data_IF_849933709244
#
_entry.id   IF_849933709244
#
_cell.length_a   1.000
_cell.length_b   1.000
_cell.length_c   1.000
_cell.angle_alpha   90.00
_cell.angle_beta   90.00
_cell.angle_gamma   90.00
#
_symmetry.space_group_name_H-M   'P 1'
#
loop_
_entity.id
_entity.type
_entity.pdbx_description
1 polymer ?
#
# COMPACT_ATOMS: atom_id res chain seq x y z
N UNK A 1 -18.12 3.48 -5.28
CA UNK A 1 -17.32 3.67 -6.26
C UNK A 1 -15.93 3.79 -5.60
N UNK A 2 -15.08 2.70 -6.12
CA UNK A 2 -13.50 2.14 -5.56
C UNK A 2 -12.77 3.49 -5.41
N UNK A 3 -11.87 3.54 -4.55
CA UNK A 3 -10.88 4.81 -4.82
C UNK A 3 -9.64 4.08 -3.88
N UNK A 4 -8.34 4.96 -4.56
CA UNK A 4 -7.38 3.74 -3.87
C UNK A 4 -6.19 4.73 -3.63
N UNK A 5 -5.90 4.53 -2.19
CA UNK A 5 -4.62 5.26 -2.11
C UNK A 5 -3.48 4.50 -2.03
N UNK A 6 -2.20 4.50 -2.51
CA UNK A 6 -1.28 3.81 -2.86
C UNK A 6 0.15 4.23 -1.92
N UNK A 7 0.84 3.68 -0.86
CA UNK A 7 1.98 4.26 -0.40
C UNK A 7 1.34 5.06 0.98
N UNK A 8 0.48 4.15 1.28
CA UNK A 8 -0.33 4.84 2.44
C UNK A 8 0.43 4.98 3.66
N UNK A 9 1.29 4.39 4.12
CA UNK A 9 1.92 3.76 5.51
C UNK A 9 1.31 4.10 6.76
N UNK A 10 1.45 5.00 7.77
CA UNK A 10 0.26 5.46 8.50
C UNK A 10 -0.55 6.07 8.49
N UNK A 11 -1.00 6.61 7.54
CA UNK A 11 -1.68 7.79 6.66
C UNK A 11 -2.82 7.02 5.87
N UNK A 12 -3.68 5.98 6.29
CA UNK A 12 -4.71 5.26 5.61
C UNK A 12 -5.57 6.35 5.21
N UNK A 13 -6.68 6.42 4.17
CA UNK A 13 -7.45 6.93 3.89
C UNK A 13 -8.88 6.44 4.25
N UNK A 14 -9.69 7.34 5.08
CA UNK A 14 -11.02 6.40 5.45
C UNK A 14 -11.80 5.65 4.30
N UNK A 15 -12.24 4.65 4.39
CA UNK A 15 -13.47 4.35 2.80
C UNK A 15 -12.71 4.08 1.92
N UNK A 16 -11.69 4.13 1.42
CA UNK A 16 -10.63 3.67 0.56
C UNK A 16 -9.71 2.51 0.58
N UNK A 17 -9.17 1.60 -0.61
CA UNK A 17 -8.32 0.64 -0.56
C UNK A 17 -7.29 1.17 -0.63
N UNK A 18 -6.59 0.88 0.95
CA UNK A 18 -5.50 1.21 0.86
C UNK A 18 -4.33 0.41 0.76
N UNK A 19 -3.16 0.30 0.04
CA UNK A 19 -2.04 -0.06 -0.38
C UNK A 19 -0.86 0.47 0.13
N UNK A 20 0.44 -0.96 0.52
CA UNK A 20 1.63 -0.17 0.51
C UNK A 20 2.45 -1.26 0.71
N UNK A 21 3.46 -1.35 0.08
CA UNK A 21 4.61 -2.45 -0.09
C UNK A 21 5.81 -2.94 0.83
N UNK A 22 5.47 -2.50 2.06
CA UNK A 22 6.22 -2.17 3.41
C UNK A 22 6.30 -3.99 3.73
N UNK A 23 7.40 -4.55 4.31
CA UNK A 23 7.44 -5.57 5.10
C UNK A 23 7.07 -6.08 6.21
N UNK A 24 6.27 -4.71 6.64
CA UNK A 24 5.28 -4.90 7.84
C UNK A 24 4.28 -5.38 7.61
N UNK A 25 3.73 -5.57 6.45
CA UNK A 25 2.33 -5.74 5.81
C UNK A 25 2.85 -7.25 5.03
N UNK A 26 3.77 -7.66 4.89
CA UNK A 26 4.07 -9.25 4.62
C UNK A 26 3.89 -10.02 5.67
N UNK A 27 4.57 -8.99 7.26
CA UNK A 27 4.42 -10.20 8.26
C UNK A 27 3.00 -9.71 9.14
N UNK A 28 2.11 -8.72 8.38
CA UNK A 28 0.77 -8.53 8.99
C UNK A 28 -0.32 -9.99 8.73
N UNK A 29 0.53 -10.98 7.46
CA UNK A 29 -0.48 -11.39 6.92
C UNK A 29 -0.26 -12.75 7.27
N UNK A 30 1.27 -12.85 7.96
CA UNK A 30 1.59 -14.22 9.44
C UNK A 30 0.64 -14.60 10.43
N UNK A 31 0.32 -15.93 10.70
CA UNK A 31 -0.35 -15.84 12.32
C UNK A 31 0.16 -14.97 13.38
N UNK A 32 -0.57 -14.49 14.08
CA UNK A 32 -0.62 -14.51 15.32
C UNK A 32 0.88 -14.56 16.18
N UNK A 33 1.01 -16.04 16.20
CA UNK A 33 2.11 -16.59 16.73
C UNK A 33 3.35 -16.71 16.01
N UNK A 34 3.48 -16.28 15.02
CA UNK A 34 5.13 -15.96 14.49
C UNK A 34 5.50 -14.79 14.36
N UNK A 35 4.32 -13.71 14.73
CA UNK A 35 4.69 -12.27 14.79
C UNK A 35 5.20 -12.36 16.00
N UNK A 36 4.50 -13.25 17.50
CA UNK A 36 5.33 -13.61 18.57
C UNK A 36 6.56 -13.47 18.78
N UNK A 37 6.67 -14.96 17.77
CA UNK A 37 8.17 -16.11 17.76
C UNK A 37 9.18 -14.45 17.48
N UNK A 38 8.72 -13.95 16.20
CA UNK A 38 9.78 -12.54 15.57
C UNK A 38 10.20 -11.41 16.74
N UNK A 39 9.40 -11.18 18.11
CA UNK A 39 9.54 -10.45 18.63
C UNK A 39 10.49 -11.05 19.84
N UNK A 40 10.43 -12.24 19.97
CA UNK A 40 10.80 -13.60 21.23
C UNK A 40 12.67 -13.31 21.00
N UNK A 41 12.66 -13.54 19.68
CA UNK A 41 13.92 -13.49 19.29
C UNK A 41 14.74 -12.45 18.89
N UNK A 42 13.92 -10.98 18.74
CA UNK A 42 14.21 -9.64 18.54
C UNK A 42 14.53 -9.38 17.37
N UNK A 43 14.02 -10.46 16.22
CA UNK A 43 13.84 -10.17 14.86
C UNK A 43 13.10 -9.18 14.56
N UNK A 44 12.23 -8.43 15.47
CA UNK A 44 11.20 -7.42 15.50
C UNK A 44 11.02 -6.93 16.34
N UNK A 45 10.80 -5.28 16.56
CA UNK A 45 10.92 -4.35 17.56
C UNK A 45 9.61 -4.08 18.01
N UNK A 46 9.13 -3.63 19.10
CA UNK A 46 7.63 -3.19 19.35
C UNK A 46 7.32 -2.20 18.55
N UNK A 47 8.18 -1.23 17.94
CA UNK A 47 7.37 -0.12 17.20
C UNK A 47 7.14 -1.08 15.88
N UNK A 48 7.86 -1.48 15.68
CA UNK A 48 7.36 -2.46 14.19
C UNK A 48 5.96 -3.45 14.05
N UNK A 49 5.88 -3.89 15.33
CA UNK A 49 4.90 -5.03 16.36
C UNK A 49 3.42 -4.18 15.90
N UNK A 50 3.11 -2.39 16.83
CA UNK A 50 2.77 -1.60 16.71
C UNK A 50 2.08 -1.36 15.50
N UNK A 51 3.42 -1.22 14.50
CA UNK A 51 2.52 -0.88 13.19
C UNK A 51 2.04 -1.91 12.11
N UNK A 52 2.33 -3.47 12.80
CA UNK A 52 1.78 -4.43 11.85
C UNK A 52 -0.03 -4.52 12.58
N UNK A 53 0.45 -3.92 13.83
CA UNK A 53 -1.33 -4.16 14.43
C UNK A 53 -2.10 -2.70 13.43
N UNK A 54 -1.98 -2.05 13.44
CA UNK A 54 -2.20 -0.74 12.83
C UNK A 54 -2.34 -1.06 11.50
N UNK A 55 -1.75 -1.57 10.80
CA UNK A 55 -2.47 -1.87 9.25
C UNK A 55 -3.34 -2.92 9.44
N UNK A 56 -3.21 -4.18 9.98
CA UNK A 56 -4.48 -4.63 10.40
C UNK A 56 -5.65 -3.76 10.94
N UNK A 57 -5.44 -3.29 11.49
CA UNK A 57 -6.98 -2.80 11.90
C UNK A 57 -7.12 -1.76 11.22
N UNK A 58 -6.60 -1.02 10.36
CA UNK A 58 -6.69 0.07 9.45
C UNK A 58 -6.92 -0.96 7.79
N UNK A 59 -6.81 -1.83 8.04
CA UNK A 59 -7.06 -2.76 6.83
C UNK A 59 -6.15 -2.36 5.17
N UNK A 60 -5.09 -2.03 5.96
CA UNK A 60 -3.86 -1.81 4.81
C UNK A 60 -3.36 -3.10 4.18
N UNK A 61 -3.39 -3.29 3.06
CA UNK A 61 -3.06 -4.49 2.29
C UNK A 61 -1.50 -4.37 1.45
N UNK A 62 -0.83 -5.31 1.46
CA UNK A 62 0.56 -6.04 0.70
C UNK A 62 -0.08 -5.34 -1.19
N UNK A 63 0.67 -4.46 -1.47
CA UNK A 63 0.67 -4.34 -2.92
C UNK A 63 1.77 -3.80 -3.25
N UNK A 64 2.66 -4.41 -4.77
CA UNK A 64 3.56 -3.86 -4.95
C UNK A 64 2.76 -3.01 -6.53
N UNK A 65 2.86 -1.82 -6.11
CA UNK A 65 1.98 -0.78 -7.00
C UNK A 65 3.04 -0.31 -8.34
N UNK A 66 4.45 -0.96 -8.34
CA UNK A 66 4.80 -0.96 -9.53
C UNK A 66 4.81 -2.27 -10.63
N UNK A 67 4.17 -3.25 -10.50
CA UNK A 67 4.11 -4.39 -10.59
C UNK A 67 2.39 -4.27 -11.34
N UNK A 68 1.47 -4.69 -9.93
CA UNK A 68 0.52 -4.56 -10.31
C UNK A 68 -0.61 -4.22 -8.83
N UNK A 69 -1.25 -3.38 -9.17
CA UNK A 69 -2.27 -2.96 -8.57
C UNK A 69 -3.51 -3.63 -7.90
N UNK A 70 -3.94 -4.38 -7.31
CA UNK A 70 -4.58 -5.58 -6.64
C UNK A 70 -6.42 -5.13 -7.17
N UNK A 71 -6.39 -4.07 -8.01
CA UNK A 71 -7.74 -4.18 -8.90
C UNK A 71 -7.92 -4.31 -10.31
N UNK A 72 -9.56 -4.66 -10.91
CA UNK A 72 -9.61 -4.88 -12.16
C UNK A 72 -9.42 -3.52 -12.77
N UNK A 73 -8.94 -3.83 -14.36
CA UNK A 73 -8.56 -2.91 -15.19
C UNK A 73 -10.27 -2.12 -15.02
N UNK A 74 -10.16 -0.48 -15.05
CA UNK A 74 -11.38 -0.04 -15.36
C UNK A 74 -12.20 0.54 -14.52
N UNK A 75 -11.70 0.01 -13.09
CA UNK A 75 -12.62 -0.04 -11.93
C UNK A 75 -12.58 1.26 -11.27
N UNK A 76 -11.36 1.91 -10.90
CA UNK A 76 -10.85 2.59 -10.00
C UNK A 76 -11.24 4.26 -10.29
N UNK A 77 -12.00 5.06 -9.69
CA UNK A 77 -12.14 6.22 -9.80
C UNK A 77 -10.98 6.96 -9.93
N UNK A 78 -10.66 6.67 -8.12
CA UNK A 78 -9.65 7.90 -7.86
C UNK A 78 -8.44 7.16 -7.55
N UNK A 79 -6.80 7.13 -8.02
CA UNK A 79 -5.49 6.83 -7.78
C UNK A 79 -4.75 7.85 -6.81
N UNK A 80 -4.82 7.24 -5.88
CA UNK A 80 -3.75 8.67 -4.53
C UNK A 80 -2.86 8.32 -4.62
N UNK A 81 -1.52 8.61 -4.34
CA UNK A 81 -0.04 8.64 -4.08
C UNK A 81 0.13 9.69 -3.44
N UNK A 82 0.95 9.33 -1.97
CA UNK A 82 1.97 10.08 -1.35
C UNK A 82 2.96 9.47 -0.82
N UNK A 83 3.83 10.50 -1.08
CA UNK A 83 5.17 10.41 -0.48
C UNK A 83 6.09 8.59 -0.91
N UNK A 84 6.31 8.04 -2.26
CA UNK A 84 5.86 7.14 -2.83
C UNK A 84 6.88 7.14 -3.96
N UNK A 85 6.12 7.95 -5.13
CA UNK A 85 6.58 8.08 -6.40
C UNK A 85 8.03 8.77 -6.80
N UNK A 86 8.14 10.03 -5.71
CA UNK A 86 9.11 10.31 -5.62
C UNK A 86 10.76 9.53 -5.21
N UNK A 87 10.38 8.45 -4.41
CA UNK A 87 11.28 7.07 -4.14
C UNK A 87 11.55 6.22 -5.05
N UNK A 88 10.63 6.16 -5.96
CA UNK A 88 11.00 5.11 -7.00
C UNK A 88 11.90 5.51 -8.33
N UNK A 89 12.67 4.31 -8.74
CA UNK A 89 13.58 4.29 -9.91
C UNK A 89 12.56 4.84 -10.95
N UNK A 90 13.09 5.00 -12.20
CA UNK A 90 12.54 5.57 -13.56
C UNK A 90 11.87 4.10 -14.11
N UNK A 91 12.54 2.99 -14.33
CA UNK A 91 11.37 2.16 -14.25
C UNK A 91 10.78 1.72 -13.45
N UNK A 92 10.45 1.81 -12.66
CA UNK A 92 9.68 1.41 -11.32
C UNK A 92 8.50 2.67 -11.14
N UNK A 93 8.48 3.61 -11.54
CA UNK A 93 7.97 5.35 -11.31
C UNK A 93 6.79 4.85 -12.68
N UNK A 94 8.05 4.56 -14.14
CA UNK A 94 6.83 4.27 -15.23
C UNK A 94 6.04 2.72 -14.53
N UNK A 95 6.43 1.76 -14.48
CA UNK A 95 5.84 0.69 -14.12
C UNK A 95 4.43 0.64 -13.36
N UNK A 96 4.56 1.70 -12.00
CA UNK A 96 3.89 2.50 -11.23
C UNK A 96 2.52 2.92 -12.14
N UNK A 97 2.93 4.06 -13.33
CA UNK A 97 1.72 5.04 -13.63
C UNK A 97 1.31 3.83 -14.79
N UNK A 98 1.93 2.77 -15.68
CA UNK A 98 1.28 2.06 -16.38
C UNK A 98 0.33 1.03 -15.77
N UNK A 99 0.04 0.83 -14.56
CA UNK A 99 -0.80 0.30 -13.16
C UNK A 99 -1.42 0.87 -12.91
N UNK A 100 -1.59 2.51 -13.07
CA UNK A 100 -2.24 3.41 -12.30
C UNK A 100 -3.07 3.53 -12.98
N UNK A 101 -2.68 3.71 -14.58
CA UNK A 101 -3.11 4.21 -15.76
C UNK A 101 -4.72 2.80 -16.44
N UNK A 102 -4.06 1.59 -16.12
CA UNK A 102 -4.67 0.36 -16.54
C UNK A 102 -6.15 -0.03 -15.38
N UNK A 103 -5.81 0.55 -14.10
CA UNK A 103 -7.14 0.47 -13.01
C UNK A 103 -7.98 1.55 -12.75
N UNK A 104 -7.73 2.66 -13.48
CA UNK A 104 -8.46 4.26 -13.84
C UNK A 104 -9.15 3.41 -14.76
N UNK A 105 -11.01 3.93 -14.20
CA UNK A 105 -12.10 3.86 -15.23
C UNK A 105 -11.94 5.39 -16.63
N UNK A 106 -12.41 5.03 -17.47
CA UNK A 106 -12.40 6.25 -18.48
C UNK A 106 -12.80 7.70 -17.21
N UNK A 107 -12.20 8.48 -17.57
CA UNK A 107 -12.76 9.63 -16.83
C UNK A 107 -12.45 9.97 -15.56
N UNK A 108 -11.65 8.37 -14.86
CA UNK A 108 -10.80 8.63 -13.55
C UNK A 108 -9.95 9.46 -13.50
N UNK A 109 -8.80 9.32 -12.37
CA UNK A 109 -8.06 10.75 -12.23
C UNK A 109 -6.95 10.33 -10.95
N UNK A 110 -5.86 10.40 -11.86
CA UNK A 110 -4.99 10.44 -10.74
C UNK A 110 -4.16 11.61 -10.13
N UNK A 111 -3.98 11.38 -8.52
CA UNK A 111 -3.54 12.54 -7.50
C UNK A 111 -2.40 12.41 -7.39
N UNK A 112 -1.30 13.41 -6.87
CA UNK A 112 0.17 12.95 -6.10
C UNK A 112 0.08 14.15 -5.39
N UNK A 113 0.21 14.23 -4.13
CA UNK A 113 1.03 15.42 -2.89
C UNK A 113 2.81 14.82 -3.11
N UNK A 114 3.04 15.69 -3.49
CA UNK A 114 4.46 16.34 -2.82
C UNK A 114 4.42 16.73 -1.91
N UNK A 115 5.51 16.90 -0.74
CA UNK A 115 5.91 17.36 0.57
C UNK A 115 6.56 18.74 0.04
#
# INVERSE_FOLDING_TARGET
MTRVNIGCGRTPTPGWHNYDNSLSLRIARLPYFAEKALLSVGLLQPSQASYIAFCRENQIKFADATRIIPEPSGSVEVVYSSHMVEHLGREEAQGFFVEALRVLRPGGGYSHRCS
#
